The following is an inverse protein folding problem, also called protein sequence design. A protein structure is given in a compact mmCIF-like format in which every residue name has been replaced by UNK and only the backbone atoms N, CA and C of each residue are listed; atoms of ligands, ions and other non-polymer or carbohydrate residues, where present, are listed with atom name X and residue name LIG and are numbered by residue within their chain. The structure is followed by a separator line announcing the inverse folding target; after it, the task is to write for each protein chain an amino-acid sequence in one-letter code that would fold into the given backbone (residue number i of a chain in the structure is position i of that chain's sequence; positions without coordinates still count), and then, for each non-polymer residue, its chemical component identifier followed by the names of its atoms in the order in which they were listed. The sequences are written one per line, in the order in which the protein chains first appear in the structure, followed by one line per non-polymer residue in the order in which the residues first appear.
data_IF_145396943504
#
_entry.id   IF_145396943504
#
_cell.length_a   1.000
_cell.length_b   1.000
_cell.length_c   1.000
_cell.angle_alpha   90.00
_cell.angle_beta   90.00
_cell.angle_gamma   90.00
#
_symmetry.space_group_name_H-M   'P 1'
#
loop_
_entity.id
_entity.type
_entity.pdbx_description
1 polymer ?
#
# COMPACT_ATOMS: atom_id res chain seq x y z
N UNK A 1 -9.71 -2.96 -10.88
CA UNK A 1 -9.15 -4.00 -11.04
C UNK A 1 -8.24 -4.37 -9.64
N UNK A 2 -8.42 -5.24 -9.15
CA UNK A 2 -8.31 -5.65 -7.87
C UNK A 2 -6.15 -5.72 -7.24
N UNK A 3 -5.95 -4.82 -7.05
CA UNK A 3 -4.50 -4.61 -6.25
C UNK A 3 -4.09 -5.24 -5.26
N UNK A 4 -3.48 -5.82 -5.15
CA UNK A 4 -2.87 -6.65 -4.20
C UNK A 4 -1.41 -6.12 -4.33
N UNK A 5 -0.73 -5.73 -2.64
CA UNK A 5 0.60 -5.31 -2.33
C UNK A 5 0.61 -6.58 -0.63
N UNK A 6 2.35 -5.90 -0.60
CA UNK A 6 2.72 -6.34 0.22
C UNK A 6 3.70 -5.55 0.58
N UNK A 7 4.00 -4.83 1.98
CA UNK A 7 4.44 -4.04 2.54
C UNK A 7 5.15 -4.17 3.73
N UNK A 8 6.25 -3.62 4.10
CA UNK A 8 6.90 -3.79 5.15
C UNK A 8 6.68 -2.23 6.46
N UNK A 9 6.89 -2.61 7.46
CA UNK A 9 7.08 -1.83 8.32
C UNK A 9 7.84 -1.76 9.73
N UNK A 10 8.85 -1.37 10.22
CA UNK A 10 9.39 -1.73 11.06
C UNK A 10 9.77 -3.48 10.49
N UNK A 11 9.57 -4.35 12.04
CA UNK A 11 9.80 -5.61 11.13
C UNK A 11 8.81 -6.64 10.74
N UNK A 12 7.61 -5.59 10.65
CA UNK A 12 6.30 -6.67 10.05
C UNK A 12 5.92 -6.73 8.40
N UNK A 13 5.54 -7.56 8.02
CA UNK A 13 5.26 -7.30 6.58
C UNK A 13 3.61 -7.67 6.71
N UNK A 14 3.02 -6.90 5.79
CA UNK A 14 1.31 -6.63 5.69
C UNK A 14 0.99 -7.00 4.31
N UNK A 15 0.31 -7.95 3.72
CA UNK A 15 -0.01 -8.22 2.28
C UNK A 15 -1.77 -8.19 2.27
N UNK A 16 -1.92 -7.50 1.43
CA UNK A 16 -3.51 -7.25 1.10
C UNK A 16 -4.05 -7.00 -0.55
N UNK A 17 -5.42 -6.41 -0.34
CA UNK A 17 -6.10 -5.54 -1.03
C UNK A 17 -5.72 -3.98 -0.80
N UNK A 18 -4.63 -3.35 -1.69
CA UNK A 18 -4.39 -2.13 -1.58
C UNK A 18 -6.06 -1.28 -1.96
N UNK A 19 -6.40 -0.24 -0.89
CA UNK A 19 -7.80 0.25 -0.75
C UNK A 19 -7.30 1.71 -0.73
N UNK A 20 -7.67 2.60 -2.00
CA UNK A 20 -7.64 4.37 -1.66
C UNK A 20 -8.84 4.73 -1.30
N UNK A 21 -8.66 5.47 0.30
CA UNK A 21 -9.65 5.89 0.65
C UNK A 21 -9.31 7.76 0.37
N UNK A 22 -8.35 7.87 -0.03
CA UNK A 22 -8.35 9.17 -0.19
C UNK A 22 -8.92 10.10 -1.06
N UNK A 23 -10.05 10.76 -0.85
CA UNK A 23 -10.61 12.05 -1.03
C UNK A 23 -10.37 13.02 -0.25
N UNK A 24 -9.27 13.78 -0.83
CA UNK A 24 -8.56 14.61 0.20
C UNK A 24 -7.78 14.90 1.03
N UNK A 25 -6.65 15.73 0.88
CA UNK A 25 -5.60 16.29 1.62
C UNK A 25 -5.13 16.16 3.11
N UNK A 26 -5.74 14.85 3.66
CA UNK A 26 -4.82 14.11 4.53
C UNK A 26 -3.76 13.67 4.30
N UNK A 27 -2.58 13.52 4.78
CA UNK A 27 -1.76 12.86 4.73
C UNK A 27 -1.39 11.17 4.21
N UNK A 28 -0.49 10.58 2.82
CA UNK A 28 -0.62 10.33 1.91
C UNK A 28 -0.29 8.68 3.13
N UNK A 29 -2.25 7.96 3.54
CA UNK A 29 -2.03 7.25 4.29
C UNK A 29 -2.20 6.07 3.35
N UNK A 30 -2.47 4.79 3.13
CA UNK A 30 -2.04 3.82 2.29
C UNK A 30 -3.12 2.55 3.23
N UNK A 31 -4.28 2.29 2.72
CA UNK A 31 -5.10 1.24 3.35
C UNK A 31 -5.16 -0.40 2.50
N UNK A 32 -4.65 -0.94 3.56
CA UNK A 32 -4.93 -2.41 3.28
C UNK A 32 -5.78 -3.42 3.70
N UNK A 33 -6.43 -4.10 2.92
CA UNK A 33 -7.18 -5.03 3.44
C UNK A 33 -6.62 -6.12 3.51
N UNK A 34 -6.96 -6.90 4.71
CA UNK A 34 -6.40 -8.33 4.56
C UNK A 34 -7.52 -9.61 4.17
N UNK A 35 -6.77 -10.24 3.48
CA UNK A 35 -7.80 -11.31 2.52
C UNK A 35 -8.29 -12.55 3.90
N UNK A 36 -7.69 -12.50 4.72
CA UNK A 36 -7.57 -13.76 5.46
C UNK A 36 -9.10 -13.87 6.58
N UNK A 37 -9.77 -13.50 5.83
CA UNK A 37 -12.05 -13.32 6.26
C UNK A 37 -11.99 -12.86 7.27
N UNK A 38 -10.61 -12.07 7.73
CA UNK A 38 -11.19 -10.83 9.03
C UNK A 38 -11.20 -9.53 8.44
N UNK A 39 -12.23 -8.58 8.35
CA UNK A 39 -12.59 -7.29 7.19
C UNK A 39 -10.97 -5.98 8.39
N UNK A 40 -10.35 -6.59 8.51
CA UNK A 40 -9.39 -5.56 9.29
C UNK A 40 -8.97 -4.51 8.25
N UNK A 41 -9.04 -3.77 7.99
CA UNK A 41 -8.09 -2.45 7.38
C UNK A 41 -6.82 -2.19 8.17
N UNK A 42 -6.19 -2.16 7.38
CA UNK A 42 -4.61 -2.05 7.82
C UNK A 42 -4.62 -0.17 7.36
N UNK A 43 -4.58 1.11 8.11
CA UNK A 43 -4.51 2.54 8.14
C UNK A 43 -2.65 2.87 8.27
N UNK A 44 -2.12 2.68 7.16
CA UNK A 44 -0.61 3.19 7.30
C UNK A 44 0.01 4.27 6.81
N UNK A 45 0.94 4.94 7.42
CA UNK A 45 1.15 6.72 6.84
C UNK A 45 2.24 5.88 5.60
N UNK A 46 2.30 6.57 4.59
CA UNK A 46 3.63 6.25 3.44
C UNK A 46 4.94 6.35 4.44
N UNK A 47 4.93 7.71 4.73
CA UNK A 47 6.07 7.82 5.28
C UNK A 47 6.98 6.64 6.22
N UNK A 48 5.99 5.65 6.90
CA UNK A 48 6.25 4.72 7.45
C UNK A 48 6.79 3.46 6.68
N UNK A 49 6.58 3.32 5.79
CA UNK A 49 6.87 2.54 4.84
C UNK A 49 8.26 2.27 4.59
N UNK A 50 9.23 0.87 4.84
CA UNK A 50 10.13 0.68 4.63
C UNK A 50 10.36 -0.08 3.02
N UNK A 51 9.36 -0.66 2.69
CA UNK A 51 9.03 -0.85 1.08
C UNK A 51 7.99 -1.74 0.86
N UNK A 52 7.70 -1.72 -0.70
CA UNK A 52 6.56 -2.24 -1.17
C UNK A 52 6.82 -2.93 -2.28
N UNK A 53 6.21 -4.04 -2.31
CA UNK A 53 6.11 -4.99 -3.13
C UNK A 53 4.91 -5.60 -4.37
N UNK A 54 4.90 -5.02 -5.40
CA UNK A 54 3.59 -5.32 -6.40
C UNK A 54 3.72 -6.67 -6.66
N UNK A 55 2.22 -6.81 -7.52
CA UNK A 55 1.84 -8.49 -7.36
C UNK A 55 2.86 -8.84 -8.89
N UNK A 56 3.34 -7.73 -9.60
CA UNK A 56 4.82 -8.22 -10.72
C UNK A 56 6.12 -8.81 -10.01
N UNK A 57 6.29 -8.81 -8.42
CA UNK A 57 6.76 -8.82 -8.08
C UNK A 57 7.91 -7.98 -7.75
N UNK A 58 7.60 -6.85 -8.11
CA UNK A 58 9.27 -5.67 -7.87
C UNK A 58 8.93 -5.09 -6.93
N UNK A 59 9.92 -5.09 -5.89
CA UNK A 59 10.65 -4.59 -4.68
C UNK A 59 10.91 -2.89 -5.05
N UNK A 60 9.88 -2.01 -4.22
CA UNK A 60 10.22 -0.34 -3.93
C UNK A 60 10.67 -0.11 -2.76
N UNK A 61 12.19 0.41 -2.05
CA UNK A 61 12.36 0.90 -0.73
C UNK A 61 12.59 2.57 -1.00
N UNK A 62 12.47 2.94 -2.12
CA UNK A 62 12.86 4.38 -2.23
C UNK A 62 11.52 5.49 -2.05
N UNK A 63 11.67 5.98 -0.90
CA UNK A 63 10.00 6.85 -0.49
C UNK A 63 9.34 7.49 -1.95
N UNK A 64 10.39 8.14 -2.60
CA UNK A 64 9.80 8.85 -3.89
C UNK A 64 9.28 7.39 -5.08
N UNK A 65 10.22 6.20 -5.17
CA UNK A 65 9.39 5.41 -6.18
C UNK A 65 8.02 4.66 -5.35
N UNK A 66 8.15 4.53 -3.68
CA UNK A 66 7.27 4.15 -3.27
C UNK A 66 6.18 4.98 -3.24
N UNK A 67 6.01 6.38 -3.55
CA UNK A 67 4.82 7.43 -3.98
C UNK A 67 4.29 6.94 -5.39
N UNK A 68 5.38 7.15 -5.88
CA UNK A 68 5.33 6.78 -7.46
C UNK A 68 4.25 5.72 -7.89
N UNK A 69 4.22 4.63 -7.40
CA UNK A 69 4.23 3.19 -6.98
C UNK A 69 2.74 3.25 -6.97
N UNK A 70 2.30 3.80 -6.02
CA UNK A 70 1.12 4.18 -5.25
C UNK A 70 0.04 5.23 -5.95
N UNK A 71 1.05 6.38 -6.50
CA UNK A 71 -0.09 7.04 -7.55
C UNK A 71 -0.31 6.11 -8.94
N UNK A 72 0.31 5.60 -9.49
CA UNK A 72 0.11 4.62 -10.54
C UNK A 72 -1.01 3.54 -10.32
N UNK A 73 -0.63 2.65 -9.12
CA UNK A 73 -2.25 1.98 -8.72
C UNK A 73 -3.42 2.94 -8.21
N UNK A 74 -3.43 4.32 -8.40
CA UNK A 74 -4.71 4.59 -8.07
C UNK A 74 -4.77 5.17 -9.98
N UNK A 75 -3.91 5.30 -10.53
CA UNK A 75 -4.78 5.16 -12.36
C UNK A 75 -5.27 4.60 -13.00
N UNK A 76 -4.98 3.34 -12.42
CA UNK A 76 -4.93 2.18 -13.00
C UNK A 76 -6.58 1.68 -12.54
N UNK A 77 -6.78 2.03 -11.44
CA UNK A 77 -8.87 1.84 -10.93
C UNK A 77 -9.68 2.50 -11.43
#
# INVERSE_FOLDING_TARGET
MINYIAVSIGDNIYAGEYVNLSKGNSEEEIHIKQSNGSNIELCIPVTGLNYIITMDGKKYEEQTKIKEVLNRLLETN
#
